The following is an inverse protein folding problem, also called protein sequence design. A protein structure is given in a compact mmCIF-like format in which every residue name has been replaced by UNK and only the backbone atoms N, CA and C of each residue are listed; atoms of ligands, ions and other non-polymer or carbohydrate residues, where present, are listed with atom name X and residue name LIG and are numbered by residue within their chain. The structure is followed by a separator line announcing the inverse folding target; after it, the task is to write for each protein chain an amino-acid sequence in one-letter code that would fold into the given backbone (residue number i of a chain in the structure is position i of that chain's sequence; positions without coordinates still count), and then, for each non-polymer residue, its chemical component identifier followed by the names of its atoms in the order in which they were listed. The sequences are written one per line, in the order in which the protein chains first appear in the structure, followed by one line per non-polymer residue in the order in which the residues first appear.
data_IF_436752771124
#
_entry.id   IF_436752771124
#
_cell.length_a   1.000
_cell.length_b   1.000
_cell.length_c   1.000
_cell.angle_alpha   90.00
_cell.angle_beta   90.00
_cell.angle_gamma   90.00
#
_symmetry.space_group_name_H-M   'P 1'
#
loop_
_entity.id
_entity.type
_entity.pdbx_description
1 polymer ?
#
# COMPACT_ATOMS: atom_id res chain seq x y z
N UNK A 1 14.64 7.13 -11.10
CA UNK A 1 13.73 6.45 -10.71
C UNK A 1 13.18 6.96 -10.01
N UNK A 2 11.72 5.84 -9.78
CA UNK A 2 10.60 6.46 -9.27
C UNK A 2 10.26 6.66 -7.70
N UNK A 3 9.19 7.82 -7.53
CA UNK A 3 9.42 7.87 -5.75
C UNK A 3 8.13 8.44 -6.00
N UNK A 4 7.33 7.95 -4.33
CA UNK A 4 6.18 7.94 -4.05
C UNK A 4 6.45 9.60 -3.45
N UNK A 5 4.93 10.56 -3.59
CA UNK A 5 4.80 11.21 -3.48
C UNK A 5 3.91 11.87 -1.94
N UNK A 6 3.98 12.10 -1.47
CA UNK A 6 2.90 12.49 -0.54
C UNK A 6 3.24 13.96 0.35
N UNK A 7 1.79 14.76 0.56
CA UNK A 7 2.23 15.99 1.75
C UNK A 7 2.18 15.44 3.10
N UNK A 8 3.04 16.12 4.09
CA UNK A 8 3.38 15.82 5.46
C UNK A 8 3.00 17.59 5.84
N UNK A 9 1.72 17.66 6.38
CA UNK A 9 1.18 19.17 6.75
C UNK A 9 1.57 19.90 5.71
N UNK A 10 1.35 19.92 4.22
CA UNK A 10 1.35 20.41 3.29
C UNK A 10 2.87 20.21 2.68
N UNK A 11 3.71 19.86 3.34
CA UNK A 11 5.37 19.85 2.80
C UNK A 11 5.20 18.57 1.98
N UNK A 12 5.86 18.81 0.34
CA UNK A 12 6.12 17.80 0.05
C UNK A 12 7.16 16.87 0.38
N UNK A 13 7.37 15.76 0.42
CA UNK A 13 8.12 14.46 0.91
C UNK A 13 8.24 13.14 0.06
N UNK A 14 9.16 12.84 -0.34
CA UNK A 14 9.28 11.92 -1.50
C UNK A 14 10.00 10.75 -1.13
N UNK A 15 9.64 9.64 -1.37
CA UNK A 15 10.09 7.79 -0.59
C UNK A 15 10.36 7.17 -1.61
N UNK A 16 11.49 6.86 -1.66
CA UNK A 16 12.14 5.44 -2.65
C UNK A 16 11.96 4.78 -2.40
N UNK A 17 11.91 3.52 -2.96
CA UNK A 17 11.92 1.91 -2.43
C UNK A 17 12.98 1.93 -1.71
N UNK A 18 14.53 2.17 -1.81
CA UNK A 18 15.36 1.63 -1.13
C UNK A 18 15.50 2.52 0.55
N UNK A 19 14.26 3.66 0.46
CA UNK A 19 13.82 4.14 2.19
C UNK A 19 13.25 3.16 2.56
N UNK A 20 12.07 2.77 1.93
CA UNK A 20 11.16 1.29 2.71
C UNK A 20 11.85 0.19 3.06
N UNK A 21 12.63 0.05 2.49
CA UNK A 21 13.63 -1.20 2.16
C UNK A 21 14.74 -0.73 3.71
N UNK A 22 15.05 0.50 3.93
CA UNK A 22 15.89 0.77 5.20
C UNK A 22 14.84 0.83 6.44
N UNK A 23 13.65 1.02 5.83
CA UNK A 23 12.82 1.08 7.37
C UNK A 23 12.32 -0.24 7.88
N UNK A 24 11.94 -1.24 6.72
CA UNK A 24 11.37 -2.60 7.23
C UNK A 24 13.15 -3.09 7.64
N UNK A 25 13.87 -3.41 6.74
CA UNK A 25 14.97 -4.65 6.55
C UNK A 25 14.86 -5.45 5.40
N UNK A 26 15.57 -6.44 6.02
CA UNK A 26 15.86 -7.59 4.60
C UNK A 26 14.62 -8.72 4.58
N UNK A 27 13.84 -8.93 5.32
CA UNK A 27 12.67 -10.14 5.34
C UNK A 27 11.86 -9.53 4.91
N UNK A 28 10.65 -10.44 4.18
CA UNK A 28 9.52 -10.02 3.51
C UNK A 28 9.57 -8.74 2.73
N UNK A 29 10.36 -8.78 2.09
CA UNK A 29 10.87 -7.60 0.55
C UNK A 29 9.80 -7.83 -0.15
N UNK A 30 9.16 -8.96 -0.90
CA UNK A 30 8.18 -8.79 -1.54
C UNK A 30 6.85 -8.37 -1.18
N UNK A 31 6.49 -8.12 0.30
CA UNK A 31 5.57 -7.65 0.76
C UNK A 31 5.96 -5.99 0.61
N UNK A 32 7.14 -5.62 0.98
CA UNK A 32 7.60 -4.06 0.52
C UNK A 32 7.37 -3.56 -1.10
N UNK A 33 7.68 -4.30 -1.66
CA UNK A 33 7.46 -4.20 -2.93
C UNK A 33 6.06 -4.22 -3.42
N UNK A 34 4.82 -5.04 -2.48
CA UNK A 34 3.71 -5.37 -2.98
C UNK A 34 3.19 -3.86 -2.44
N UNK A 35 3.30 -3.51 -1.72
CA UNK A 35 3.12 -1.99 -0.73
C UNK A 35 3.45 -0.54 -1.58
N UNK A 36 4.78 -0.69 -1.92
CA UNK A 36 5.70 0.36 -2.92
C UNK A 36 4.71 0.41 -4.15
N UNK A 37 4.14 -0.61 -4.59
CA UNK A 37 3.28 -0.62 -6.17
C UNK A 37 2.03 -0.48 -6.09
N UNK A 38 1.40 -1.01 -4.89
CA UNK A 38 0.11 -0.29 -4.10
C UNK A 38 0.20 1.20 -4.42
N UNK A 39 0.85 2.06 -3.58
CA UNK A 39 0.96 3.36 -3.86
C UNK A 39 1.52 3.80 -4.50
N UNK A 40 2.12 3.48 -5.56
CA UNK A 40 2.88 4.18 -6.96
C UNK A 40 1.52 3.76 -7.70
N UNK A 41 0.55 2.98 -7.45
CA UNK A 41 -0.67 3.06 -8.68
C UNK A 41 -1.98 4.08 -8.09
N UNK A 42 -2.05 4.27 -6.31
CA UNK A 42 -2.81 4.89 -6.13
C UNK A 42 -3.51 6.36 -5.70
N UNK A 43 -1.45 6.48 -4.99
CA UNK A 43 -1.68 8.05 -4.85
C UNK A 43 -2.06 9.02 -5.88
N UNK A 44 -1.84 8.96 -7.53
CA UNK A 44 -2.17 9.89 -7.94
C UNK A 44 -3.25 9.57 -8.41
N UNK A 45 -4.25 8.39 -8.29
CA UNK A 45 -5.88 9.06 -8.48
C UNK A 45 -6.28 9.31 -7.39
N UNK A 46 -6.09 9.14 -5.95
CA UNK A 46 -6.29 9.32 -4.76
C UNK A 46 -6.09 10.98 -4.86
N UNK A 47 -5.36 11.48 -5.25
CA UNK A 47 -5.45 13.02 -4.83
C UNK A 47 -5.25 13.89 -6.48
N UNK A 48 -5.62 13.09 -6.85
CA UNK A 48 -6.39 13.63 -8.83
C UNK A 48 -5.71 14.16 -9.44
N UNK A 49 -4.02 13.80 -9.19
CA UNK A 49 -2.92 14.02 -10.05
C UNK A 49 -2.22 15.05 -9.09
N UNK A 50 -2.47 15.25 -7.90
CA UNK A 50 -1.58 15.97 -7.36
C UNK A 50 -1.24 14.92 -5.61
N UNK A 51 -0.06 15.37 -4.96
CA UNK A 51 0.30 14.61 -3.47
C UNK A 51 -0.59 14.27 -2.69
N UNK A 52 -1.19 13.63 -2.59
CA UNK A 52 -2.26 13.47 -1.16
C UNK A 52 -1.71 13.94 0.05
N UNK A 53 -2.51 14.47 1.21
CA UNK A 53 -2.26 14.60 2.51
C UNK A 53 -1.56 13.00 3.26
N UNK A 54 -0.74 12.46 3.54
CA UNK A 54 -0.55 11.48 4.09
C UNK A 54 -1.19 10.62 5.61
N UNK A 55 -1.51 12.29 6.20
CA UNK A 55 -1.91 11.88 7.44
C UNK A 55 -3.75 11.73 7.36
N UNK A 56 -4.43 12.09 6.06
CA UNK A 56 -6.04 11.69 5.84
C UNK A 56 -5.92 10.16 4.71
N UNK A 57 -5.05 9.53 4.69
CA UNK A 57 -5.41 8.47 3.43
C UNK A 57 -5.61 7.46 4.67
N UNK A 58 -6.60 6.58 4.22
CA UNK A 58 -7.37 5.13 4.84
C UNK A 58 -6.53 3.90 3.85
N UNK A 59 -6.01 2.59 4.84
CA UNK A 59 -5.78 1.79 4.34
C UNK A 59 -6.49 0.76 4.64
N UNK A 60 -6.99 -0.14 3.65
CA UNK A 60 -7.79 -1.38 4.04
C UNK A 60 -7.02 -2.41 3.08
N UNK A 61 -6.74 -3.85 3.68
CA UNK A 61 -6.11 -5.03 3.23
C UNK A 61 -6.86 -6.36 3.56
N UNK A 62 -6.79 -7.15 2.60
CA UNK A 62 -6.97 -8.28 3.29
C UNK A 62 -5.23 -9.23 3.14
N UNK A 63 -3.98 -8.67 2.93
CA UNK A 63 -3.11 -8.76 2.88
C UNK A 63 -2.35 -8.35 3.98
N UNK A 64 -1.79 -9.17 4.77
CA UNK A 64 -1.47 -8.68 6.56
C UNK A 64 0.05 -8.84 6.51
N UNK A 65 1.03 -8.97 5.32
CA UNK A 65 2.27 -9.08 5.16
C UNK A 65 3.18 -8.05 5.99
N UNK A 66 4.11 -8.50 7.15
CA UNK A 66 4.63 -7.46 7.49
C UNK A 66 5.25 -6.24 6.25
N UNK A 67 6.07 -6.85 5.68
CA UNK A 67 6.24 -5.40 4.54
C UNK A 67 5.13 -4.53 3.61
N UNK A 68 4.46 -5.38 3.29
CA UNK A 68 3.39 -4.06 3.35
C UNK A 68 2.93 -3.27 3.62
N UNK A 69 2.46 -3.51 5.41
CA UNK A 69 2.37 -2.86 6.09
C UNK A 69 2.95 -1.79 6.53
N UNK A 70 4.69 -2.56 6.60
CA UNK A 70 5.75 -1.33 6.80
C UNK A 70 6.23 0.19 5.71
N UNK A 71 5.58 -0.63 4.60
CA UNK A 71 5.06 0.32 3.57
C UNK A 71 4.26 1.68 3.65
N UNK A 72 3.22 0.95 4.05
CA UNK A 72 2.00 1.80 4.46
C UNK A 72 2.11 2.84 5.22
N UNK A 73 3.06 2.20 6.18
CA UNK A 73 3.28 2.63 7.67
C UNK A 73 4.42 4.50 7.24
N UNK A 74 5.43 3.73 6.42
CA UNK A 74 6.54 4.40 6.26
C UNK A 74 5.78 5.55 5.05
N UNK A 75 4.67 5.46 4.44
CA UNK A 75 4.53 6.76 3.37
C UNK A 75 3.08 7.52 3.97
N UNK A 76 2.51 6.86 4.75
CA UNK A 76 0.80 7.24 4.92
C UNK A 76 0.29 7.57 6.40
N UNK A 77 1.54 7.30 7.34
CA UNK A 77 1.15 7.10 9.05
C UNK A 77 -0.16 6.17 9.49
N UNK A 78 -0.71 5.36 8.57
CA UNK A 78 -2.27 4.98 8.52
C UNK A 78 -2.01 4.16 9.72
N UNK A 79 -0.89 3.09 10.07
CA UNK A 79 -0.77 2.55 10.92
C UNK A 79 -0.78 3.10 12.18
N UNK A 80 0.07 3.82 12.78
CA UNK A 80 0.11 4.77 14.11
C UNK A 80 -1.18 5.65 13.84
N UNK A 81 -1.59 6.20 12.99
CA UNK A 81 -2.45 7.01 13.21
C UNK A 81 -4.06 6.33 13.08
N UNK A 82 -3.86 4.93 13.19
CA UNK A 82 -5.43 3.95 13.27
C UNK A 82 -6.10 3.85 12.28
N UNK A 83 -6.27 4.31 11.11
CA UNK A 83 -6.05 4.66 9.59
C UNK A 83 -6.14 2.86 9.15
N UNK A 84 -5.02 2.15 9.47
CA UNK A 84 -4.82 0.86 8.47
C UNK A 84 -5.71 -0.43 9.26
N UNK A 85 -6.29 -1.10 8.36
CA UNK A 85 -7.09 -1.92 8.84
C UNK A 85 -6.85 -3.37 8.09
N UNK A 86 -6.65 -4.69 8.41
CA UNK A 86 -6.52 -6.22 8.33
C UNK A 86 -7.86 -6.20 8.04
N UNK A 87 -8.87 -6.75 6.75
CA UNK A 87 -10.24 -6.64 6.91
C UNK A 87 -10.14 -8.09 6.06
N UNK A 88 -10.77 -8.64 6.90
CA UNK A 88 -11.06 -10.41 5.86
C UNK A 88 -12.31 -9.92 5.35
N UNK A 89 -12.04 -11.03 3.72
CA UNK A 89 -13.83 -10.71 3.01
C UNK A 89 -13.81 -9.71 2.46
N UNK A 90 -12.76 -8.61 2.56
CA UNK A 90 -13.10 -7.22 1.58
C UNK A 90 -12.85 -7.21 0.45
N UNK A 91 -12.39 -8.48 -0.18
CA UNK A 91 -12.18 -8.55 -2.00
C UNK A 91 -13.24 -9.52 -2.71
N UNK A 92 -13.68 -9.04 -3.51
CA UNK A 92 -14.20 -10.17 -4.51
C UNK A 92 -13.24 -11.43 -4.37
N UNK A 93 -14.39 -12.25 -4.94
CA UNK A 93 -13.87 -14.08 -4.48
C UNK A 93 -12.74 -14.03 -5.72
N UNK A 94 -12.79 -12.91 -7.04
CA UNK A 94 -11.95 -13.43 -7.74
C UNK A 94 -10.58 -12.87 -7.52
N UNK A 95 -10.14 -12.00 -6.50
CA UNK A 95 -8.67 -11.77 -6.11
C UNK A 95 -8.08 -12.60 -5.87
N UNK A 96 -6.47 -12.71 -6.35
CA UNK A 96 -5.64 -13.81 -6.28
C UNK A 96 -5.32 -14.20 -5.00
N UNK A 97 -5.05 -15.46 -4.28
CA UNK A 97 -4.73 -15.56 -3.46
C UNK A 97 -3.21 -15.17 -2.80
N UNK A 98 -3.02 -14.97 -1.43
CA UNK A 98 -1.44 -14.78 -1.23
C UNK A 98 -1.37 -15.39 -0.21
N UNK A 99 -0.08 -15.44 0.38
CA UNK A 99 0.44 -16.88 1.13
C UNK A 99 -0.23 -16.40 2.37
N UNK A 100 -1.00 -15.46 3.18
CA UNK A 100 -2.12 -15.22 3.79
C UNK A 100 -3.17 -14.03 3.28
N UNK A 101 -4.03 -14.81 3.64
CA UNK A 101 -5.66 -13.34 3.18
C UNK A 101 -5.38 -13.48 1.02
N UNK A 102 -5.64 -12.19 0.60
CA UNK A 102 -5.54 -12.11 -0.56
C UNK A 102 -4.78 -10.68 -1.22
N UNK A 103 -4.49 -10.83 -2.25
CA UNK A 103 -3.47 -9.61 -2.94
C UNK A 103 -5.04 -8.79 -3.57
N UNK A 104 -5.39 -7.74 -2.23
CA UNK A 104 -6.24 -6.67 -2.40
C UNK A 104 -5.68 -6.04 -1.08
N UNK A 105 -6.08 -4.68 -1.89
CA UNK A 105 -5.62 -3.32 -1.07
C UNK A 105 -6.67 -1.82 -1.43
N UNK A 106 -7.31 -1.80 -0.46
CA UNK A 106 -8.71 -0.14 -0.69
C UNK A 106 -7.91 0.59 0.03
N UNK A 107 -7.35 2.09 -0.88
CA UNK A 107 -7.22 3.20 -0.33
C UNK A 107 -7.97 4.30 -0.19
N UNK A 108 -8.19 4.84 0.61
CA UNK A 108 -9.10 6.25 0.92
C UNK A 108 -8.47 7.57 0.95
N UNK A 109 -9.29 8.59 0.54
CA UNK A 109 -8.71 9.72 0.72
C UNK A 109 -9.89 11.02 0.77
N UNK A 110 -10.26 11.92 1.27
CA UNK A 110 -11.26 12.94 0.81
C UNK A 110 -12.54 12.58 0.22
N UNK A 111 -13.44 11.63 1.02
CA UNK A 111 -14.05 10.77 -0.19
C UNK A 111 -13.92 10.15 -1.45
N UNK A 112 -12.74 9.87 -1.91
CA UNK A 112 -12.23 9.15 -2.72
C UNK A 112 -11.67 7.70 -2.66
N UNK A 113 -11.80 6.70 -3.02
CA UNK A 113 -11.49 5.29 -2.83
C UNK A 113 -10.86 5.21 -4.02
N UNK A 114 -9.82 3.67 -4.30
CA UNK A 114 -9.01 2.88 -4.72
C UNK A 114 -9.14 1.88 -4.79
N UNK A 115 -9.74 0.52 -5.25
CA UNK A 115 -9.43 -0.49 -4.67
C UNK A 115 -8.44 -1.13 -5.88
N UNK A 116 -7.56 -1.92 -5.26
CA UNK A 116 -6.23 -2.39 -6.12
C UNK A 116 -6.14 -3.89 -5.99
N UNK A 117 -5.59 -5.08 -6.90
CA UNK A 117 -5.67 -5.99 -6.57
C UNK A 117 -4.60 -6.74 -7.87
N UNK A 118 -3.75 -7.55 -7.79
CA UNK A 118 -2.97 -8.35 -8.23
C UNK A 118 -3.06 -8.67 -9.62
N UNK A 119 -2.67 -8.30 -10.65
CA UNK A 119 -2.87 -8.86 -11.71
C UNK A 119 -2.41 -10.26 -11.88
N UNK A 120 -3.60 -11.29 -12.36
CA UNK A 120 -3.50 -12.75 -12.66
C UNK A 120 -2.19 -12.88 -13.11
N UNK A 121 -1.41 -13.95 -12.72
CA UNK A 121 -0.17 -14.70 -13.60
C UNK A 121 0.77 -13.79 -13.31
N UNK A 122 0.93 -12.48 -12.59
CA UNK A 122 2.43 -11.74 -11.46
C UNK A 122 2.87 -12.44 -10.49
N UNK A 123 2.59 -13.04 -9.95
CA UNK A 123 3.36 -14.25 -9.12
C UNK A 123 3.04 -15.54 -8.96
N UNK A 124 4.06 -16.57 -9.40
CA UNK A 124 4.25 -17.36 -9.31
C UNK A 124 3.77 -18.29 -8.34
N UNK A 125 3.05 -19.67 -8.58
CA UNK A 125 2.27 -20.20 -7.24
C UNK A 125 3.70 -20.62 -6.59
N UNK A 126 4.63 -21.08 -6.72
CA UNK A 126 5.74 -20.95 -5.44
C UNK A 126 5.88 -20.24 -4.15
N UNK A 127 5.54 -18.92 -4.67
CA UNK A 127 5.23 -17.71 -3.70
C UNK A 127 4.22 -17.58 -3.31
N UNK A 128 2.51 -18.38 -3.87
CA UNK A 128 1.67 -18.16 -3.14
C UNK A 128 1.36 -19.29 -1.86
#
# INVERSE_FOLDING_TARGET
MTTLEVLDHGELISFSFDDLLKYHGTSSIGGVAHGFKVLERALPILGAGQPPERYEIDVETEFPGPGARDAFEMVTRAVTGGRYRVAPHLASGDAPTAPEGRYFFRLGYRGRTVDLTLRDGYVSDEFI
#
